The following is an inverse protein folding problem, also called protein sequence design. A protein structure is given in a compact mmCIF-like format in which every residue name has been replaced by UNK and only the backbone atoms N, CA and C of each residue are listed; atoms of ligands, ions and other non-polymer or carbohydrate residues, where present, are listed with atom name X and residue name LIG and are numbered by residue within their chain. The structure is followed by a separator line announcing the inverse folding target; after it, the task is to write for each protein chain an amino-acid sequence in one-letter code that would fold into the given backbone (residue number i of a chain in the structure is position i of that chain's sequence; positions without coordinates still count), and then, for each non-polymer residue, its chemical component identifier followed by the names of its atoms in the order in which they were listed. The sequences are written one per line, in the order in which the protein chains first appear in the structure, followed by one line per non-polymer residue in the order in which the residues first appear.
data_IF_863499317771
#
_entry.id   IF_863499317771
#
_cell.length_a   1.000
_cell.length_b   1.000
_cell.length_c   1.000
_cell.angle_alpha   90.00
_cell.angle_beta   90.00
_cell.angle_gamma   90.00
#
_symmetry.space_group_name_H-M   'P 1'
#
loop_
_entity.id
_entity.type
_entity.pdbx_description
1 polymer ?
#
# COMPACT_ATOMS: atom_id res chain seq x y z
N UNK A 1 34.94 43.04 31.38
CA UNK A 1 34.63 41.79 31.99
C UNK A 1 33.61 41.40 30.67
N UNK A 2 33.48 40.16 29.97
CA UNK A 2 32.59 40.15 29.13
C UNK A 2 31.71 39.04 29.66
N UNK A 3 30.25 38.90 29.52
CA UNK A 3 29.40 38.43 30.13
C UNK A 3 29.38 36.61 29.43
N UNK A 4 30.32 35.68 29.64
CA UNK A 4 29.83 34.36 29.28
C UNK A 4 28.90 34.32 28.59
N UNK A 5 28.15 34.38 27.02
CA UNK A 5 27.14 33.92 26.82
C UNK A 5 26.87 31.83 27.19
N UNK A 6 25.63 32.11 27.65
CA UNK A 6 25.01 30.56 27.71
C UNK A 6 25.27 29.78 26.51
N UNK A 7 26.30 28.64 26.19
CA UNK A 7 26.08 27.66 25.08
C UNK A 7 24.47 27.63 24.62
N UNK A 8 23.65 27.74 25.74
CA UNK A 8 22.22 26.77 25.74
C UNK A 8 21.59 27.71 25.01
N UNK A 9 21.79 29.55 25.26
CA UNK A 9 21.06 30.46 24.72
C UNK A 9 21.55 30.54 23.29
N UNK A 10 22.77 29.87 22.48
CA UNK A 10 23.26 30.40 21.10
C UNK A 10 22.67 29.32 19.92
N UNK A 11 22.94 27.85 20.84
CA UNK A 11 21.58 26.77 20.65
C UNK A 11 20.11 27.03 19.69
N UNK A 12 19.45 27.91 21.32
CA UNK A 12 18.03 28.23 20.94
C UNK A 12 17.73 29.35 20.36
N UNK A 13 19.06 30.12 20.13
CA UNK A 13 18.97 31.50 19.20
C UNK A 13 19.10 30.83 17.22
N UNK A 14 19.97 29.55 17.50
CA UNK A 14 19.91 28.98 16.52
C UNK A 14 19.01 28.20 15.41
N UNK A 15 18.44 28.04 16.34
CA UNK A 15 16.77 27.07 16.34
C UNK A 15 15.78 27.62 16.01
N UNK A 16 15.56 29.04 16.62
CA UNK A 16 14.52 29.93 16.42
C UNK A 16 14.95 30.79 14.86
N UNK A 17 15.70 30.24 14.08
CA UNK A 17 16.36 31.26 12.91
C UNK A 17 16.18 29.98 11.84
N UNK A 18 15.83 28.64 11.96
CA UNK A 18 15.29 27.98 10.93
C UNK A 18 14.37 27.86 10.79
N UNK A 19 13.91 28.43 9.61
CA UNK A 19 12.77 28.17 8.89
C UNK A 19 12.00 26.97 8.91
N UNK A 20 11.04 26.50 8.96
CA UNK A 20 10.35 25.23 8.95
C UNK A 20 9.86 25.21 7.72
N UNK A 21 9.80 24.03 6.85
CA UNK A 21 9.37 23.34 5.95
C UNK A 21 8.00 23.24 5.63
N UNK A 22 7.19 24.28 5.26
CA UNK A 22 5.71 24.02 5.11
C UNK A 22 4.79 23.52 4.02
N UNK A 23 5.40 23.98 3.13
CA UNK A 23 5.13 23.36 1.65
C UNK A 23 4.19 22.04 1.38
N UNK A 24 2.89 22.01 1.16
CA UNK A 24 2.03 21.34 1.38
C UNK A 24 2.08 20.41 -0.26
N UNK A 25 2.50 21.47 -1.57
CA UNK A 25 2.51 20.43 -2.91
C UNK A 25 4.24 19.40 -2.64
N UNK A 26 3.75 18.21 -2.78
CA UNK A 26 5.24 17.62 -3.09
C UNK A 26 6.52 17.53 -3.51
N UNK A 27 6.29 17.84 -4.96
CA UNK A 27 7.32 18.33 -6.04
C UNK A 27 8.17 19.30 -4.91
N UNK A 28 7.75 20.85 -4.50
CA UNK A 28 7.97 21.92 -3.65
C UNK A 28 8.85 21.06 -2.81
N UNK A 29 7.87 20.54 -1.69
CA UNK A 29 8.19 19.70 -0.59
C UNK A 29 9.79 19.11 -0.23
N UNK A 30 9.39 17.83 -1.49
CA UNK A 30 10.24 16.86 -2.37
C UNK A 30 12.01 17.57 -2.30
N UNK A 31 11.96 18.49 -2.96
CA UNK A 31 12.73 19.39 -3.54
C UNK A 31 13.79 20.01 -1.72
N UNK A 32 12.68 20.84 -1.37
CA UNK A 32 13.10 21.83 -0.42
C UNK A 32 13.98 20.74 0.57
N UNK A 33 13.40 19.05 0.79
CA UNK A 33 13.96 18.34 1.98
C UNK A 33 15.54 17.94 1.14
N UNK A 34 15.05 17.58 0.00
CA UNK A 34 16.19 16.92 -0.37
C UNK A 34 17.61 17.91 -0.66
N UNK A 35 17.36 19.56 -0.58
CA UNK A 35 18.30 20.59 -0.09
C UNK A 35 18.91 20.65 0.99
N UNK A 36 18.03 19.69 1.83
CA UNK A 36 18.63 20.03 3.57
C UNK A 36 19.03 18.64 4.02
N UNK A 37 20.09 17.82 3.50
CA UNK A 37 20.68 16.64 3.94
C UNK A 37 20.85 16.67 5.18
N UNK A 38 21.28 17.80 6.00
CA UNK A 38 21.73 17.25 7.44
C UNK A 38 20.05 17.33 8.13
N UNK A 39 18.84 17.79 7.30
CA UNK A 39 18.09 17.87 7.95
C UNK A 39 17.32 19.24 9.02
N UNK A 40 17.85 19.67 9.15
CA UNK A 40 18.63 21.00 9.92
C UNK A 40 16.92 21.74 9.91
N UNK A 41 15.78 21.59 9.25
CA UNK A 41 14.67 22.33 9.43
C UNK A 41 13.82 20.83 9.67
N UNK A 42 13.00 21.05 10.35
CA UNK A 42 11.58 20.84 10.88
C UNK A 42 10.52 21.37 9.83
N UNK A 43 9.93 19.70 9.01
CA UNK A 43 8.72 19.65 8.67
C UNK A 43 7.62 19.72 9.86
N UNK A 44 7.18 21.07 9.14
CA UNK A 44 5.82 21.70 9.43
C UNK A 44 4.43 21.93 8.92
N UNK A 45 4.17 20.24 8.61
CA UNK A 45 3.21 20.26 7.46
C UNK A 45 1.71 20.75 7.76
N UNK A 46 1.07 21.83 7.35
CA UNK A 46 -0.77 22.02 7.99
C UNK A 46 -1.35 21.53 7.30
N UNK A 47 -2.65 20.66 8.09
CA UNK A 47 -3.87 20.00 6.86
C UNK A 47 -4.56 21.09 6.49
N UNK A 48 -4.73 20.85 5.04
CA UNK A 48 -5.77 22.38 5.24
C UNK A 48 -7.51 21.88 5.12
N UNK A 49 -7.46 20.83 5.17
CA UNK A 49 -8.72 19.91 5.86
C UNK A 49 -9.54 20.37 7.07
N UNK A 50 -8.58 19.77 8.11
CA UNK A 50 -8.87 20.26 9.40
C UNK A 50 -7.72 21.62 10.55
N UNK A 51 -6.81 22.07 9.29
CA UNK A 51 -5.48 23.10 10.21
C UNK A 51 -4.99 22.42 11.64
N UNK A 52 -5.12 21.30 11.55
CA UNK A 52 -4.25 20.61 12.37
C UNK A 52 -2.85 20.09 12.11
N UNK A 53 -1.59 19.73 12.17
CA UNK A 53 -0.42 19.52 11.80
C UNK A 53 -0.29 18.21 11.59
N UNK A 54 0.12 17.68 10.38
CA UNK A 54 0.62 16.42 9.63
C UNK A 54 1.57 15.64 10.27
N UNK A 55 1.64 14.15 10.59
CA UNK A 55 2.52 13.58 10.89
C UNK A 55 3.39 13.32 9.46
N UNK A 56 5.09 13.47 9.45
CA UNK A 56 5.34 13.00 8.53
C UNK A 56 6.18 11.76 9.08
N UNK A 57 5.91 11.35 9.98
CA UNK A 57 6.74 10.08 10.31
C UNK A 57 6.56 8.65 9.63
N UNK A 58 5.19 8.59 9.54
CA UNK A 58 4.43 7.43 8.44
C UNK A 58 4.52 6.33 9.96
N UNK A 59 2.88 6.02 9.55
CA UNK A 59 2.47 4.49 10.24
C UNK A 59 3.67 3.45 10.04
N UNK A 60 4.37 2.80 10.86
CA UNK A 60 5.33 1.82 11.02
C UNK A 60 4.67 0.45 9.96
N UNK A 61 4.05 0.77 10.15
CA UNK A 61 2.39 -0.42 9.58
C UNK A 61 1.50 -0.13 8.41
N UNK A 62 2.45 0.06 7.50
CA UNK A 62 1.99 0.32 6.23
C UNK A 62 0.75 -0.67 5.69
N UNK A 63 -0.14 -0.72 5.97
CA UNK A 63 -1.69 -2.04 5.87
C UNK A 63 -1.92 -1.14 3.96
N UNK A 64 -1.50 -2.34 3.20
CA UNK A 64 -2.23 -1.91 1.70
C UNK A 64 -3.91 -2.49 1.86
N UNK A 65 -4.12 -2.89 3.08
CA UNK A 65 -5.48 -2.68 2.96
C UNK A 65 -5.95 -1.36 4.04
N UNK A 66 -5.93 -0.36 2.91
CA UNK A 66 -6.73 1.01 3.48
C UNK A 66 -7.68 0.97 4.42
N UNK A 67 -8.21 -0.48 4.36
CA UNK A 67 -9.91 -0.01 5.19
C UNK A 67 -9.28 -0.78 6.35
N UNK A 68 -9.00 0.02 7.43
CA UNK A 68 -8.71 0.02 9.08
C UNK A 68 -9.29 -0.94 9.58
N UNK A 69 -8.74 -1.94 10.33
CA UNK A 69 -9.90 -2.80 10.93
C UNK A 69 -10.54 -2.47 11.71
N UNK A 70 -11.90 -3.03 12.49
CA UNK A 70 -12.80 -2.21 12.94
C UNK A 70 -11.62 -1.83 14.48
N UNK A 71 -12.37 -0.87 14.64
CA UNK A 71 -11.28 -0.64 16.16
C UNK A 71 -9.55 0.14 16.08
N UNK A 72 -9.21 0.09 14.53
CA UNK A 72 -8.13 1.54 14.32
C UNK A 72 -8.17 2.61 14.17
N UNK A 73 -7.93 3.61 14.85
CA UNK A 73 -8.29 4.96 13.39
C UNK A 73 -7.09 5.01 12.96
N UNK A 74 -7.20 6.12 11.76
CA UNK A 74 -6.17 6.06 10.57
C UNK A 74 -5.70 7.42 11.37
N UNK A 75 -4.31 7.02 11.43
CA UNK A 75 -3.28 8.14 11.71
C UNK A 75 -3.37 9.49 10.79
N UNK A 76 -3.37 10.94 11.34
CA UNK A 76 -3.29 12.18 10.75
C UNK A 76 -1.58 12.38 10.20
N UNK A 77 -1.38 11.17 9.38
CA UNK A 77 0.16 11.39 8.43
C UNK A 77 -0.39 11.78 6.97
N UNK A 78 0.72 12.69 6.60
CA UNK A 78 0.51 12.96 5.24
C UNK A 78 0.46 12.52 4.35
N UNK A 79 -0.90 12.50 3.32
CA UNK A 79 -1.13 11.89 2.41
C UNK A 79 -1.09 12.31 1.05
N UNK A 80 -0.32 12.61 0.46
CA UNK A 80 -0.04 12.85 -1.19
C UNK A 80 -0.85 12.10 -1.73
N UNK A 81 -1.76 12.95 -2.67
CA UNK A 81 -2.40 12.49 -3.48
C UNK A 81 -1.76 12.87 -5.02
N UNK A 82 -2.40 12.47 -6.32
CA UNK A 82 -2.00 12.20 -7.56
C UNK A 82 -1.58 13.62 -8.22
N UNK A 83 -2.36 14.60 -7.67
CA UNK A 83 -1.98 15.83 -7.91
C UNK A 83 -1.18 16.49 -7.36
N UNK A 84 -0.24 16.03 -6.35
CA UNK A 84 0.69 16.42 -5.55
C UNK A 84 0.17 17.30 -4.35
N UNK A 85 -1.03 17.40 -3.71
CA UNK A 85 -1.08 18.19 -2.65
C UNK A 85 -1.51 16.82 -1.21
N UNK A 86 -0.51 17.60 -0.55
CA UNK A 86 -0.52 16.25 0.97
C UNK A 86 -1.60 17.20 1.67
N UNK A 87 -2.58 16.13 2.06
CA UNK A 87 -3.76 16.25 3.16
C UNK A 87 -3.38 15.23 4.31
N UNK A 88 -3.88 15.56 5.94
CA UNK A 88 -3.99 14.54 6.41
C UNK A 88 -4.78 13.17 6.48
N UNK A 89 -4.55 12.25 6.19
CA UNK A 89 -5.29 11.25 5.79
C UNK A 89 -6.32 10.85 6.41
N UNK A 90 -6.16 10.76 7.71
CA UNK A 90 -7.62 10.65 8.29
C UNK A 90 -8.46 11.73 7.79
N UNK A 91 -8.24 12.79 7.82
CA UNK A 91 -9.37 14.07 7.29
C UNK A 91 -9.49 14.03 5.30
N UNK A 92 -8.74 13.37 5.40
CA UNK A 92 -8.90 12.78 3.71
C UNK A 92 -9.93 11.55 3.46
N UNK A 93 -10.06 10.52 4.25
CA UNK A 93 -10.47 9.68 4.30
C UNK A 93 -12.05 9.51 4.73
N UNK A 94 -12.60 11.01 5.82
CA UNK A 94 -13.43 11.15 6.36
C UNK A 94 -14.18 12.01 4.96
N UNK A 95 -13.31 12.94 4.32
CA UNK A 95 -13.94 13.74 3.21
C UNK A 95 -14.11 12.77 2.31
N UNK A 96 -13.46 11.82 2.29
CA UNK A 96 -14.12 10.71 0.55
C UNK A 96 -15.42 10.35 0.88
N UNK A 97 -15.93 9.60 2.68
CA UNK A 97 -16.55 8.89 3.13
C UNK A 97 -17.57 9.79 3.12
N UNK A 98 -17.71 11.42 3.63
CA UNK A 98 -19.09 12.10 3.73
C UNK A 98 -19.51 12.38 2.60
N UNK A 99 -19.05 12.09 1.16
CA UNK A 99 -19.23 11.78 -0.51
C UNK A 99 -19.58 10.94 -0.74
N UNK A 100 -19.69 10.03 -0.28
CA UNK A 100 -19.52 8.42 -0.77
C UNK A 100 -21.47 8.72 -1.67
N UNK A 101 -22.70 8.90 -1.02
CA UNK A 101 -23.70 9.35 -1.85
C UNK A 101 -23.49 10.27 -2.90
N UNK A 102 -22.49 11.61 -3.02
CA UNK A 102 -22.58 12.07 -4.19
C UNK A 102 -21.46 11.86 -5.24
N UNK A 103 -20.68 10.89 -4.97
CA UNK A 103 -20.18 9.83 -5.80
C UNK A 103 -19.82 8.64 -6.37
N UNK A 104 -21.79 7.75 -6.07
CA UNK A 104 -22.13 7.37 -7.02
C UNK A 104 -22.33 7.06 -8.60
N UNK A 105 -21.80 6.48 -9.19
CA UNK A 105 -21.57 6.49 -10.33
C UNK A 105 -20.34 7.37 -11.16
N UNK A 106 -19.37 8.04 -10.56
CA UNK A 106 -18.40 8.98 -11.01
C UNK A 106 -17.22 7.99 -11.06
N UNK A 107 -16.45 8.71 -11.78
CA UNK A 107 -15.31 8.20 -12.11
C UNK A 107 -13.85 8.69 -11.78
N UNK A 108 -14.05 9.76 -10.90
CA UNK A 108 -13.13 10.81 -10.07
C UNK A 108 -13.55 11.38 -9.25
N UNK A 109 -12.81 12.05 -8.31
CA UNK A 109 -13.30 13.13 -7.22
C UNK A 109 -12.31 14.64 -7.39
N UNK A 110 -12.84 15.33 -6.53
CA UNK A 110 -11.89 16.76 -6.79
C UNK A 110 -10.94 16.92 -5.84
N UNK A 111 -9.49 17.42 -6.21
CA UNK A 111 -8.50 17.32 -4.71
C UNK A 111 -9.22 18.64 -3.94
N UNK A 112 -9.86 18.50 -2.27
CA UNK A 112 -10.14 19.09 -1.28
C UNK A 112 -8.94 20.61 -1.30
N UNK A 113 -7.53 20.62 -2.19
CA UNK A 113 -6.59 21.32 -2.49
C UNK A 113 -7.40 22.78 -3.43
N UNK A 114 -6.80 21.84 -4.55
CA UNK A 114 -6.91 22.19 -5.75
C UNK A 114 -8.42 22.19 -7.01
N UNK A 115 -9.05 21.34 -6.80
CA UNK A 115 -10.03 20.63 -7.37
C UNK A 115 -9.58 20.13 -8.73
N UNK A 116 -8.33 19.51 -8.08
CA UNK A 116 -7.96 18.65 -9.79
C UNK A 116 -8.53 17.45 -9.61
N UNK A 117 -9.47 17.07 -10.54
CA UNK A 117 -9.73 15.85 -10.70
C UNK A 117 -9.14 14.39 -10.80
N UNK A 118 -9.26 13.44 -9.46
CA UNK A 118 -8.07 12.56 -9.57
C UNK A 118 -9.26 11.44 -9.75
N UNK A 119 -8.62 11.08 -11.04
CA UNK A 119 -9.57 9.54 -11.33
C UNK A 119 -9.23 8.14 -10.82
N UNK A 120 -10.54 7.49 -10.30
CA UNK A 120 -10.69 6.14 -9.84
C UNK A 120 -9.98 5.29 -10.61
N UNK A 121 -9.20 4.33 -10.22
CA UNK A 121 -8.25 3.09 -10.91
C UNK A 121 -9.21 2.40 -12.15
N UNK A 122 -9.05 3.06 -13.51
CA UNK A 122 -10.20 2.98 -14.58
C UNK A 122 -10.41 1.12 -14.65
N UNK A 123 -9.94 0.50 -14.57
CA UNK A 123 -10.54 -1.08 -14.58
C UNK A 123 -11.19 -1.37 -13.48
N UNK A 124 -10.67 -1.44 -12.22
CA UNK A 124 -11.28 -1.75 -10.78
C UNK A 124 -12.29 -0.97 -10.20
N UNK A 125 -12.44 0.51 -10.53
CA UNK A 125 -13.60 1.19 -9.78
C UNK A 125 -12.85 1.69 -8.54
N UNK A 126 -11.75 0.97 -8.34
CA UNK A 126 -11.04 1.69 -6.79
C UNK A 126 -11.03 3.10 -6.80
N UNK A 127 -11.15 3.81 -5.68
CA UNK A 127 -10.47 5.17 -5.47
C UNK A 127 -9.05 5.10 -5.48
N UNK A 128 -8.76 5.98 -6.26
CA UNK A 128 -7.03 6.45 -5.87
C UNK A 128 -6.98 7.26 -4.87
N UNK A 129 -6.53 6.31 -3.60
CA UNK A 129 -6.08 7.21 -3.02
C UNK A 129 -4.66 8.37 -2.35
N UNK A 130 -3.85 8.00 -3.18
CA UNK A 130 -2.39 8.29 -3.02
C UNK A 130 -1.26 7.26 -2.64
N UNK A 131 -0.17 8.22 -2.29
CA UNK A 131 0.33 7.74 -1.08
C UNK A 131 0.99 8.46 0.33
N UNK A 132 0.82 7.63 1.69
CA UNK A 132 1.96 8.12 2.47
C UNK A 132 2.91 8.63 2.46
N UNK A 133 3.26 9.86 3.02
CA UNK A 133 4.87 10.57 2.73
C UNK A 133 5.39 9.41 3.31
N UNK A 134 6.23 8.76 2.96
CA UNK A 134 7.42 7.42 3.45
C UNK A 134 7.88 8.48 4.70
N UNK A 135 8.29 7.34 5.71
CA UNK A 135 9.53 7.78 6.69
C UNK A 135 10.84 8.09 6.50
N UNK A 136 11.61 7.43 5.46
CA UNK A 136 12.39 7.71 5.41
C UNK A 136 12.83 8.52 4.33
N UNK A 137 13.60 9.94 3.81
CA UNK A 137 13.95 10.38 2.81
C UNK A 137 14.28 9.52 1.77
N UNK A 138 15.36 8.99 1.97
CA UNK A 138 15.56 7.98 0.97
C UNK A 138 14.57 7.12 0.07
N UNK A 139 13.47 7.01 0.58
CA UNK A 139 12.41 6.56 -0.39
C UNK A 139 11.52 7.80 -0.86
N UNK A 140 11.78 8.95 -0.84
CA UNK A 140 11.15 9.42 -1.48
C UNK A 140 11.21 9.33 -2.92
N UNK A 141 12.36 9.21 -3.42
CA UNK A 141 12.14 8.55 -4.62
C UNK A 141 11.98 7.80 -5.56
N UNK A 142 10.61 6.96 -4.48
CA UNK A 142 9.69 5.43 -4.57
C UNK A 142 8.45 6.45 -4.72
N UNK A 143 7.92 7.67 -4.61
CA UNK A 143 6.53 8.07 -4.91
C UNK A 143 6.65 8.66 -6.17
N UNK A 144 5.71 8.39 -7.14
CA UNK A 144 5.97 8.23 -8.37
C UNK A 144 5.62 10.15 -9.09
N UNK A 145 5.74 9.98 -10.00
CA UNK A 145 5.68 11.62 -10.13
C UNK A 145 4.44 12.21 -9.93
N UNK A 146 4.06 13.63 -9.36
CA UNK A 146 2.78 14.09 -9.63
C UNK A 146 2.27 14.12 -11.07
N UNK A 147 0.67 14.15 -10.93
CA UNK A 147 -0.12 14.22 -12.34
C UNK A 147 0.56 15.53 -13.67
N UNK A 148 1.23 16.73 -12.71
CA UNK A 148 1.75 18.34 -13.76
C UNK A 148 2.92 17.68 -13.73
N UNK A 149 4.00 16.17 -13.36
CA UNK A 149 4.58 15.98 -13.69
C UNK A 149 5.06 14.75 -14.98
N UNK A 150 3.94 14.62 -15.32
CA UNK A 150 3.91 13.40 -16.11
C UNK A 150 3.48 11.72 -15.39
N UNK A 151 3.06 11.84 -14.43
CA UNK A 151 2.54 10.51 -13.59
C UNK A 151 1.47 10.20 -13.92
N UNK A 152 0.71 9.11 -13.91
CA UNK A 152 -0.16 8.26 -14.68
C UNK A 152 -1.00 7.36 -13.37
N UNK A 153 -2.43 7.40 -12.79
CA UNK A 153 -3.28 6.44 -12.38
C UNK A 153 -3.01 5.42 -13.26
N UNK A 154 -2.86 4.50 -12.34
CA UNK A 154 -2.80 3.12 -13.12
C UNK A 154 -4.14 2.29 -13.06
N UNK A 155 -4.09 2.04 -14.02
CA UNK A 155 -5.59 1.00 -14.46
C UNK A 155 -6.26 0.00 -13.23
N UNK A 156 -5.55 -0.37 -12.18
CA UNK A 156 -5.96 -1.41 -11.29
C UNK A 156 -5.31 -1.00 -9.89
N UNK A 157 -5.91 -0.71 -8.56
CA UNK A 157 -5.35 -0.54 -6.98
C UNK A 157 -4.50 -1.92 -6.87
N UNK A 158 -3.65 -1.59 -6.00
CA UNK A 158 -2.33 -1.95 -5.14
C UNK A 158 -2.93 -3.80 -5.47
N UNK A 159 -3.77 -3.99 -4.38
CA UNK A 159 -5.14 -5.21 -4.33
C UNK A 159 -4.96 -6.28 -5.28
N UNK A 160 -5.76 -5.20 -6.51
CA UNK A 160 -6.54 -5.75 -7.74
C UNK A 160 -5.44 -6.28 -8.19
N UNK A 161 -3.89 -5.51 -8.75
CA UNK A 161 -2.91 -5.82 -9.21
C UNK A 161 -2.28 -6.94 -8.35
N UNK A 162 -2.05 -7.35 -6.95
CA UNK A 162 -1.77 -8.35 -6.24
C UNK A 162 -2.85 -9.69 -6.75
N UNK A 163 -4.17 -9.60 -6.67
CA UNK A 163 -4.65 -10.72 -7.14
C UNK A 163 -4.90 -11.31 -8.69
N UNK A 164 -4.62 -9.92 -9.83
CA UNK A 164 -4.25 -10.46 -11.22
C UNK A 164 -3.07 -11.33 -10.85
N UNK A 165 -2.30 -11.00 -10.55
CA UNK A 165 -1.04 -11.51 -10.65
C UNK A 165 -1.02 -12.74 -9.87
N UNK A 166 -1.75 -12.74 -8.58
CA UNK A 166 -2.04 -14.47 -8.48
C UNK A 166 -2.89 -15.59 -8.78
N UNK A 167 -3.82 -14.69 -9.86
CA UNK A 167 -4.40 -15.63 -10.57
C UNK A 167 -3.54 -15.94 -11.87
N UNK A 168 -2.77 -15.25 -12.22
CA UNK A 168 -1.70 -15.86 -13.28
C UNK A 168 -0.61 -16.56 -13.10
N UNK A 169 -0.14 -16.36 -12.08
CA UNK A 169 0.96 -17.06 -11.42
C UNK A 169 0.08 -18.86 -10.67
N UNK A 170 -1.09 -18.81 -10.37
CA UNK A 170 -1.99 -19.78 -10.42
C UNK A 170 -1.85 -20.71 -11.30
N UNK A 171 -1.68 -20.59 -12.45
CA UNK A 171 -2.14 -21.12 -13.40
C UNK A 171 -0.72 -21.97 -14.34
N UNK A 172 0.40 -21.47 -13.29
CA UNK A 172 1.68 -22.25 -13.17
C UNK A 172 2.12 -23.22 -12.61
N UNK A 173 1.32 -22.91 -11.54
CA UNK A 173 1.11 -23.74 -9.82
C UNK A 173 0.88 -24.73 -10.42
N UNK A 174 -0.23 -25.22 -11.34
CA UNK A 174 -1.21 -26.14 -11.61
C UNK A 174 -0.18 -27.40 -12.62
N UNK A 175 0.91 -26.61 -13.03
CA UNK A 175 1.69 -27.58 -13.70
C UNK A 175 2.53 -28.86 -13.25
N UNK A 176 2.76 -28.11 -11.11
CA UNK A 176 3.70 -29.16 -10.66
C UNK A 176 2.59 -30.32 -9.95
N UNK A 177 3.12 -32.01 -9.99
CA UNK A 177 2.34 -33.02 -9.16
C UNK A 177 2.74 -32.15 -7.41
N UNK A 178 1.95 -32.53 -7.08
CA UNK A 178 1.76 -31.88 -5.67
C UNK A 178 1.24 -33.29 -4.84
N UNK A 179 1.26 -34.36 -5.61
CA UNK A 179 0.36 -36.11 -4.71
C UNK A 179 1.14 -36.04 -3.73
N UNK A 180 2.47 -36.05 -3.76
CA UNK A 180 3.27 -36.34 -2.23
C UNK A 180 3.41 -35.56 -0.96
N UNK A 181 2.91 -34.18 -1.48
CA UNK A 181 3.05 -33.27 -0.29
C UNK A 181 1.69 -33.21 0.37
N UNK A 182 0.70 -33.77 -0.19
CA UNK A 182 -0.49 -33.66 -0.13
C UNK A 182 -1.21 -35.20 0.61
N UNK A 183 -1.65 -35.11 2.32
CA UNK A 183 -2.13 -36.73 2.63
C UNK A 183 -3.14 -36.65 2.74
N UNK A 184 -3.81 -35.83 2.55
CA UNK A 184 -5.39 -35.59 2.67
C UNK A 184 -6.52 -34.92 1.96
N UNK A 185 -7.63 -35.26 1.78
CA UNK A 185 -8.00 -34.22 1.06
C UNK A 185 -8.56 -33.31 1.66
N UNK A 186 -8.57 -33.24 3.09
CA UNK A 186 -8.60 -31.65 3.98
C UNK A 186 -7.00 -30.61 3.06
N UNK A 187 -6.15 -30.74 2.56
CA UNK A 187 -5.52 -30.28 2.59
C UNK A 187 -5.54 -29.85 0.96
N UNK A 188 -4.64 -28.90 0.87
CA UNK A 188 -4.40 -28.33 -0.25
C UNK A 188 -3.18 -27.09 -0.65
N UNK A 189 -2.31 -27.02 -1.55
CA UNK A 189 -1.62 -25.43 -1.64
C UNK A 189 -1.72 -24.75 -2.36
N UNK A 190 -1.96 -23.64 -1.78
CA UNK A 190 -1.72 -22.50 -1.71
C UNK A 190 -0.37 -20.92 -2.28
N UNK A 191 -0.38 -20.86 -3.18
CA UNK A 191 0.28 -19.25 -3.42
C UNK A 191 0.00 -18.49 -2.38
N UNK A 192 0.78 -17.90 -1.72
CA UNK A 192 1.06 -16.52 -1.44
C UNK A 192 1.33 -15.69 -1.26
N UNK A 193 2.17 -14.50 -1.48
CA UNK A 193 3.20 -13.02 -1.31
C UNK A 193 2.98 -12.85 0.02
N UNK A 194 4.39 -12.60 0.35
CA UNK A 194 4.61 -12.36 1.94
C UNK A 194 5.40 -11.01 1.97
N UNK A 195 5.18 -10.24 3.04
CA UNK A 195 5.56 -8.53 2.72
C UNK A 195 6.37 -9.04 4.06
N UNK A 196 7.81 -9.11 3.93
CA UNK A 196 8.44 -9.21 4.99
C UNK A 196 9.12 -7.56 5.72
N UNK A 197 8.45 -6.72 5.28
CA UNK A 197 8.35 -5.49 6.19
C UNK A 197 7.76 -5.83 7.60
N UNK A 198 8.46 -4.70 8.28
CA UNK A 198 7.98 -4.49 10.14
C UNK A 198 5.96 -4.13 9.67
N UNK A 199 5.25 -5.23 10.13
CA UNK A 199 3.68 -5.07 10.42
C UNK A 199 3.38 -5.63 8.47
N UNK A 200 4.08 -5.96 7.86
CA UNK A 200 3.73 -6.59 6.65
C UNK A 200 2.80 -7.87 6.68
N UNK A 201 2.21 -8.56 5.35
CA UNK A 201 1.36 -9.29 5.49
C UNK A 201 1.32 -10.50 4.90
N UNK A 202 0.84 -11.20 5.01
CA UNK A 202 0.68 -12.37 3.89
C UNK A 202 -0.56 -12.14 3.20
N UNK A 203 -0.04 -12.40 1.63
CA UNK A 203 -1.41 -12.15 0.99
C UNK A 203 -1.46 -13.35 0.56
N UNK A 204 -2.52 -14.09 0.39
CA UNK A 204 -2.98 -15.56 0.09
C UNK A 204 -4.36 -15.36 -0.71
N UNK A 205 -4.39 -16.11 -1.28
CA UNK A 205 -6.38 -16.64 -1.88
C UNK A 205 -7.29 -16.85 -0.15
N UNK A 206 -8.30 -15.74 -0.64
CA UNK A 206 -8.79 -15.71 0.77
C UNK A 206 -10.20 -15.24 0.46
N UNK A 207 -11.67 -16.09 0.31
CA UNK A 207 -12.40 -16.02 -0.09
C UNK A 207 -13.53 -14.95 0.55
N UNK A 208 -13.99 -14.19 0.43
CA UNK A 208 -15.34 -13.39 1.33
C UNK A 208 -16.32 -14.18 0.86
N UNK A 209 -16.34 -15.60 0.96
CA UNK A 209 -17.24 -16.49 1.54
C UNK A 209 -17.34 -16.66 3.23
N UNK A 210 -18.41 -15.74 3.98
CA UNK A 210 -18.35 -16.43 5.31
C UNK A 210 -18.80 -17.77 5.39
N UNK A 211 -18.72 -18.72 4.36
CA UNK A 211 -19.42 -20.23 4.91
C UNK A 211 -17.41 -21.08 4.65
N UNK A 212 -16.36 -20.23 3.98
CA UNK A 212 -15.38 -21.23 4.26
C UNK A 212 -14.81 -21.62 5.55
N UNK A 213 -14.19 -22.82 5.25
CA UNK A 213 -13.48 -23.89 6.53
C UNK A 213 -12.56 -22.44 6.84
N UNK A 214 -12.25 -22.60 7.96
CA UNK A 214 -11.04 -22.19 8.72
C UNK A 214 -9.53 -22.68 7.93
N UNK A 215 -8.75 -22.28 7.41
CA UNK A 215 -7.59 -22.83 6.84
C UNK A 215 -6.46 -22.63 7.75
N UNK A 216 -5.63 -24.10 8.06
CA UNK A 216 -4.40 -24.05 8.60
C UNK A 216 -3.59 -23.89 7.69
N UNK A 217 -2.17 -22.68 8.30
CA UNK A 217 -1.00 -23.05 7.29
C UNK A 217 -0.76 -24.56 8.03
N UNK A 218 0.18 -25.55 7.40
CA UNK A 218 0.52 -26.52 7.72
C UNK A 218 2.07 -26.25 7.77
N UNK A 219 2.92 -26.10 6.75
CA UNK A 219 3.89 -25.78 6.73
C UNK A 219 4.49 -25.01 5.23
N UNK A 220 5.27 -24.54 5.24
CA UNK A 220 6.22 -23.75 4.23
C UNK A 220 6.74 -24.68 3.30
N UNK A 221 6.29 -25.26 2.01
CA UNK A 221 6.86 -25.11 0.77
C UNK A 221 8.08 -24.62 0.45
N UNK A 222 9.29 -25.75 -0.26
CA UNK A 222 10.37 -24.97 -1.57
C UNK A 222 9.17 -24.64 -2.58
N UNK A 223 9.97 -23.50 -2.86
CA UNK A 223 9.02 -22.80 -4.25
C UNK A 223 10.04 -23.04 -5.66
N UNK A 224 9.19 -23.84 -6.05
CA UNK A 224 10.28 -24.09 -7.83
C UNK A 224 10.78 -22.94 -8.31
N UNK A 225 11.94 -23.26 -8.98
CA UNK A 225 12.96 -22.44 -9.39
C UNK A 225 12.34 -21.78 -10.83
N UNK A 226 11.56 -22.37 -11.32
CA UNK A 226 10.75 -21.77 -12.49
C UNK A 226 9.59 -20.78 -12.33
N UNK A 227 8.96 -20.95 -10.74
CA UNK A 227 8.26 -20.25 -10.81
C UNK A 227 8.35 -19.17 -10.11
N UNK A 228 9.97 -19.29 -9.59
CA UNK A 228 10.87 -18.17 -8.57
C UNK A 228 11.06 -17.58 -9.60
N UNK A 229 11.33 -17.87 -10.80
CA UNK A 229 12.09 -16.93 -11.73
C UNK A 229 10.63 -16.22 -12.43
N UNK A 230 9.49 -16.85 -12.64
CA UNK A 230 8.16 -15.92 -13.23
C UNK A 230 8.21 -14.64 -12.21
N UNK A 231 8.23 -15.34 -10.99
CA UNK A 231 7.83 -14.26 -10.04
C UNK A 231 8.72 -13.11 -10.01
N UNK A 232 10.06 -13.66 -10.09
CA UNK A 232 10.99 -12.37 -9.97
C UNK A 232 11.39 -11.31 -10.86
N UNK A 233 10.38 -11.74 -12.47
CA UNK A 233 10.10 -10.74 -13.89
C UNK A 233 8.49 -10.29 -13.23
N UNK A 234 7.71 -10.59 -12.10
CA UNK A 234 6.53 -9.82 -12.17
C UNK A 234 7.16 -8.65 -11.05
N UNK A 235 8.07 -9.15 -10.18
CA UNK A 235 9.08 -8.13 -9.25
C UNK A 235 9.24 -6.90 -9.83
N UNK A 236 10.21 -7.39 -10.89
CA UNK A 236 10.89 -6.16 -11.95
C UNK A 236 9.95 -5.11 -12.57
N UNK A 237 8.78 -5.74 -13.12
CA UNK A 237 7.39 -4.89 -13.62
C UNK A 237 6.83 -4.20 -12.94
N UNK A 238 6.97 -4.71 -11.35
CA UNK A 238 6.01 -3.82 -10.64
C UNK A 238 6.78 -2.78 -9.73
N UNK A 239 8.33 -3.19 -9.63
CA UNK A 239 9.34 -1.98 -9.71
C UNK A 239 9.21 -0.53 -10.28
N UNK A 240 9.29 -1.31 -11.14
CA UNK A 240 8.88 0.01 -12.88
C UNK A 240 7.85 0.90 -12.76
N UNK A 241 6.47 -0.04 -12.99
CA UNK A 241 5.14 0.47 -12.82
C UNK A 241 4.99 1.77 -11.32
N UNK A 242 5.02 1.33 -10.05
CA UNK A 242 5.31 1.70 -8.40
C UNK A 242 6.15 2.89 -8.64
N UNK A 243 6.59 2.95 -9.57
CA UNK A 243 7.63 4.41 -9.88
C UNK A 243 7.24 5.45 -10.77
N UNK A 244 6.50 5.26 -11.80
CA UNK A 244 5.62 5.48 -12.90
C UNK A 244 4.12 5.95 -12.80
N UNK A 245 3.37 4.92 -11.95
CA UNK A 245 2.14 4.88 -11.70
C UNK A 245 1.68 5.21 -10.32
N UNK A 246 0.76 5.88 -9.84
CA UNK A 246 -0.13 6.16 -8.59
C UNK A 246 -1.23 5.49 -8.54
N UNK A 247 -0.32 4.15 -8.03
CA UNK A 247 -0.70 2.80 -7.08
C UNK A 247 -0.45 3.15 -5.28
N UNK A 248 -1.53 2.91 -4.63
CA UNK A 248 -1.34 3.21 -3.43
C UNK A 248 -0.01 2.82 -2.27
N UNK A 249 0.80 1.07 -2.72
CA UNK A 249 1.94 0.42 -2.03
C UNK A 249 2.50 0.16 -3.26
N UNK A 250 3.81 0.05 -2.80
CA UNK A 250 5.01 -0.63 -3.72
C UNK A 250 5.06 -1.75 -3.11
N UNK A 251 4.60 -2.73 -3.96
CA UNK A 251 4.79 -4.51 -3.78
C UNK A 251 6.15 -5.13 -4.37
N UNK A 252 6.83 -4.36 -5.05
CA UNK A 252 7.89 -5.15 -5.58
C UNK A 252 9.02 -5.67 -4.43
N UNK A 253 8.80 -5.67 -2.93
CA UNK A 253 9.56 -5.73 -2.32
C UNK A 253 8.92 -7.52 -1.62
N UNK A 254 7.84 -8.00 -2.07
CA UNK A 254 7.06 -9.11 -1.11
C UNK A 254 7.14 -10.27 -2.01
N UNK A 255 7.98 -11.15 -0.90
CA UNK A 255 8.10 -12.48 -1.66
C UNK A 255 7.19 -13.64 -2.11
N UNK A 256 7.27 -14.54 -3.08
CA UNK A 256 6.55 -15.94 -3.28
C UNK A 256 6.84 -16.39 -1.95
N UNK A 257 5.57 -17.03 -1.90
CA UNK A 257 5.55 -18.55 -0.27
C UNK A 257 4.39 -19.41 -1.33
N UNK A 258 5.47 -20.72 -0.99
CA UNK A 258 4.15 -21.55 -1.07
C UNK A 258 3.65 -22.18 0.13
N UNK A 259 2.56 -22.48 0.56
CA UNK A 259 2.20 -23.07 1.52
C UNK A 259 1.26 -24.06 1.36
N UNK A 260 1.47 -25.54 2.15
CA UNK A 260 0.11 -26.31 2.39
C UNK A 260 -0.49 -25.74 3.47
N UNK A 261 -1.82 -25.87 3.17
CA UNK A 261 -2.74 -25.64 4.17
C UNK A 261 -3.62 -26.71 4.37
N UNK A 262 -4.48 -26.66 5.24
CA UNK A 262 -5.41 -27.44 6.02
C UNK A 262 -6.54 -26.84 5.93
N UNK A 263 -7.85 -27.41 5.37
CA UNK A 263 -9.64 -27.16 5.93
C UNK A 263 -10.07 -27.77 6.79
N UNK A 264 -11.15 -27.34 7.19
CA UNK A 264 -11.82 -28.09 8.75
C UNK A 264 -13.07 -28.72 7.35
N UNK A 265 -13.21 -28.50 6.20
CA UNK A 265 -14.45 -29.92 5.61
C UNK A 265 -13.63 -30.09 4.35
N UNK A 266 -13.79 -31.25 4.22
CA UNK A 266 -13.09 -32.27 3.10
C UNK A 266 -12.82 -31.56 1.66
N UNK A 267 -12.33 -31.20 0.87
CA UNK A 267 -12.41 -30.80 -0.55
C UNK A 267 -13.30 -31.92 -1.29
N UNK A 268 -13.81 -31.06 -2.23
CA UNK A 268 -14.80 -32.32 -3.33
C UNK A 268 -14.11 -33.31 -4.12
N UNK A 269 -14.27 -34.62 -4.75
CA UNK A 269 -13.40 -35.16 -4.47
C UNK A 269 -12.71 -35.18 -6.14
N UNK A 270 -13.32 -33.91 -6.99
CA UNK A 270 -13.06 -33.65 -8.71
C UNK A 270 -11.87 -33.17 -8.37
N UNK A 271 -11.44 -32.55 -7.50
CA UNK A 271 -10.33 -31.75 -6.79
C UNK A 271 -8.64 -32.54 -7.05
N UNK A 272 -8.76 -33.77 -6.88
CA UNK A 272 -7.68 -34.20 -6.39
C UNK A 272 -6.64 -34.00 -7.48
N UNK A 273 -6.79 -33.39 -8.82
CA UNK A 273 -5.57 -33.58 -10.00
C UNK A 273 -5.50 -32.02 -10.42
N UNK A 274 -6.34 -31.17 -9.96
CA UNK A 274 -6.41 -29.99 -10.21
C UNK A 274 -6.12 -29.15 -8.87
N UNK A 275 -4.72 -28.07 -9.29
CA UNK A 275 -4.45 -27.25 -8.08
C UNK A 275 -6.01 -26.16 -8.16
N UNK A 276 -6.05 -26.20 -6.72
CA UNK A 276 -7.07 -25.12 -6.39
C UNK A 276 -6.77 -23.99 -6.12
N UNK A 277 -6.93 -22.98 -7.22
CA UNK A 277 -6.80 -21.88 -6.90
C UNK A 277 -8.34 -21.08 -7.23
N UNK A 278 -9.06 -20.58 -6.37
CA UNK A 278 -10.01 -19.73 -6.40
C UNK A 278 -10.40 -18.59 -5.73
N UNK A 279 -9.62 -17.35 -6.66
CA UNK A 279 -9.67 -16.12 -6.89
C UNK A 279 -10.70 -15.27 -5.82
N UNK A 280 -10.27 -14.25 -5.05
CA UNK A 280 -10.59 -13.47 -3.73
C UNK A 280 -10.46 -11.99 -4.14
N UNK A 281 -11.20 -11.36 -4.41
CA UNK A 281 -11.11 -9.92 -3.96
C UNK A 281 -12.16 -9.54 -2.56
N UNK A 282 -12.18 -8.64 -2.38
CA UNK A 282 -13.04 -8.20 -1.03
C UNK A 282 -13.77 -7.11 -1.34
N UNK A 283 -15.44 -6.43 -1.66
CA UNK A 283 -15.35 -5.10 -1.39
C UNK A 283 -16.52 -5.62 -0.94
N UNK A 284 -17.36 -4.54 0.46
CA UNK A 284 -18.40 -5.31 0.87
C UNK A 284 -19.31 -3.56 0.73
N UNK A 285 -20.70 -4.07 0.16
CA UNK A 285 -21.39 -2.85 0.35
C UNK A 285 -22.50 -3.70 1.11
N UNK A 286 -23.06 -3.64 2.17
CA UNK A 286 -24.72 -2.86 3.04
C UNK A 286 -24.99 -4.37 2.76
N UNK A 287 -25.61 -4.51 4.56
CA UNK A 287 -26.85 -4.52 4.63
C UNK A 287 -26.70 -4.53 6.45
#
# INVERSE_FOLDING_TARGET
MNPAMNPGSIIDAIRSDIEPITDIYWPAFKKTVENDPQQLRPMDLTCTICTEQMSTQGAARGSIHWIPKPGRRISHDAQILPCGHMVGACCFMNWLASLSEQFRGRKFYSCPVCSTAIMYHPECGHVCHGQRIPRLIANYSRIPLVLSEGGFIHARCAGCEVQHTFSELTKYTSIYKWEDEVESNHQYISLGFLDQRPGGFLYMDGSRDRKRPICERVRRLETPEELRTIWEAYRKVWALKFKTFWISHDLSSVGLCLYLMKTLKPLPKTLKTQGIFRRVFSRGSST
#
